data_IF_628157797297
#
_entry.id   IF_628157797297
#
_cell.length_a   1.000
_cell.length_b   1.000
_cell.length_c   1.000
_cell.angle_alpha   90.00
_cell.angle_beta   90.00
_cell.angle_gamma   90.00
#
_symmetry.space_group_name_H-M   'P 1'
#
loop_
_entity.id
_entity.type
_entity.pdbx_description
1 polymer ?
#
# COMPACT_ATOMS: atom_id res chain seq x y z
N UNK A 1 -3.71 -56.18 59.98
CA UNK A 1 -4.61 -55.37 59.25
C UNK A 1 -3.48 -54.35 58.86
N UNK A 2 -3.86 -53.91 57.42
CA UNK A 2 -3.04 -53.00 56.85
C UNK A 2 -3.96 -52.51 55.62
N UNK A 3 -4.30 -51.02 56.21
CA UNK A 3 -4.62 -50.27 55.33
C UNK A 3 -4.21 -49.59 54.63
N UNK A 4 -4.59 -49.98 53.04
CA UNK A 4 -3.94 -49.56 52.25
C UNK A 4 -4.76 -48.16 51.33
N UNK A 5 -3.85 -47.33 51.40
CA UNK A 5 -4.13 -45.81 50.79
C UNK A 5 -4.47 -46.07 49.42
N UNK A 6 -5.27 -44.91 48.67
CA UNK A 6 -5.95 -45.51 47.04
C UNK A 6 -4.78 -43.42 46.70
N UNK A 7 -3.83 -44.17 45.45
CA UNK A 7 -3.24 -43.47 44.93
C UNK A 7 -4.27 -42.57 43.67
N UNK A 8 -4.79 -41.16 44.40
CA UNK A 8 -5.02 -40.65 43.19
C UNK A 8 -4.69 -39.87 42.44
N UNK A 9 -4.27 -40.40 40.80
CA UNK A 9 -3.90 -40.34 40.01
C UNK A 9 -4.43 -38.36 39.51
N UNK A 10 -3.85 -37.96 39.53
CA UNK A 10 -4.37 -36.33 38.77
C UNK A 10 -3.88 -36.17 37.56
N UNK A 11 -5.13 -36.50 36.78
CA UNK A 11 -4.43 -36.76 35.40
C UNK A 11 -4.75 -34.79 34.53
N UNK A 12 -3.41 -34.40 35.24
CA UNK A 12 -3.72 -32.76 34.61
C UNK A 12 -3.61 -32.96 32.67
N UNK A 13 -5.00 -32.48 32.33
CA UNK A 13 -5.17 -32.28 30.60
C UNK A 13 -4.70 -30.90 30.40
N UNK A 14 -3.84 -30.76 30.16
CA UNK A 14 -2.63 -29.40 29.82
C UNK A 14 -3.64 -29.49 28.18
N UNK A 15 -4.91 -28.87 28.41
CA UNK A 15 -5.03 -27.56 27.23
C UNK A 15 -4.23 -26.47 26.44
N UNK A 16 -3.71 -27.60 25.50
CA UNK A 16 -2.86 -26.55 24.69
C UNK A 16 -3.60 -25.76 23.88
N UNK A 17 -3.83 -24.26 24.10
CA UNK A 17 -4.59 -23.54 23.32
C UNK A 17 -3.87 -22.97 22.13
N UNK A 18 -3.85 -23.90 21.46
CA UNK A 18 -3.30 -23.52 19.93
C UNK A 18 -4.09 -22.12 19.54
N UNK A 19 -3.48 -21.20 20.17
CA UNK A 19 -3.96 -20.03 18.70
C UNK A 19 -3.56 -19.86 17.50
N UNK A 20 -4.28 -20.38 16.96
CA UNK A 20 -4.41 -20.04 15.82
C UNK A 20 -4.59 -19.00 15.33
N UNK A 21 -3.42 -18.51 15.27
CA UNK A 21 -2.87 -16.43 14.63
C UNK A 21 -3.98 -16.33 13.86
N UNK A 22 -5.36 -16.17 13.51
CA UNK A 22 -5.60 -15.40 12.77
C UNK A 22 -5.11 -14.04 12.84
N UNK A 23 -4.38 -14.08 11.19
CA UNK A 23 -3.79 -12.80 11.06
C UNK A 23 -4.62 -11.22 11.12
N UNK A 24 -4.13 -10.98 12.14
CA UNK A 24 -5.14 -9.45 12.50
C UNK A 24 -5.09 -8.48 11.35
N UNK A 25 -5.86 -8.59 10.99
CA UNK A 25 -5.81 -7.91 9.71
C UNK A 25 -5.65 -6.32 10.12
N UNK A 26 -3.93 -6.12 9.40
CA UNK A 26 -3.62 -5.18 9.93
C UNK A 26 -4.28 -3.68 9.99
N UNK A 27 -4.22 -2.83 10.85
CA UNK A 27 -5.05 -1.68 11.24
C UNK A 27 -4.64 -1.16 10.04
N UNK A 28 -4.96 -0.61 8.81
CA UNK A 28 -4.66 0.13 7.46
C UNK A 28 -4.63 1.68 8.07
N UNK A 29 -5.06 2.03 9.02
CA UNK A 29 -5.65 3.46 9.51
C UNK A 29 -4.34 3.55 10.49
N UNK A 30 -3.07 2.50 11.17
CA UNK A 30 -2.03 2.76 11.54
C UNK A 30 -0.66 2.34 10.52
N UNK A 31 -0.55 1.26 10.15
CA UNK A 31 0.58 0.46 9.51
C UNK A 31 0.17 -0.55 8.44
N UNK A 32 1.27 -0.44 7.87
CA UNK A 32 0.59 -1.46 6.62
C UNK A 32 2.30 -2.81 6.80
N UNK A 33 1.26 -3.73 6.99
CA UNK A 33 2.29 -5.12 6.86
C UNK A 33 2.99 -4.84 8.31
N UNK A 34 2.34 -4.45 9.75
CA UNK A 34 3.36 -4.64 10.80
C UNK A 34 4.48 -3.16 10.63
N UNK A 35 4.24 -2.27 9.96
CA UNK A 35 5.20 -0.81 9.32
C UNK A 35 4.27 0.23 9.66
N UNK A 36 4.96 1.00 10.89
CA UNK A 36 3.73 2.08 10.92
C UNK A 36 4.14 2.70 10.03
N UNK A 37 3.17 3.69 9.75
CA UNK A 37 2.92 4.75 8.57
C UNK A 37 3.72 6.19 9.70
N UNK A 38 4.50 6.33 8.37
CA UNK A 38 5.54 7.66 8.82
C UNK A 38 6.84 6.92 9.66
N UNK A 39 7.08 5.49 9.84
CA UNK A 39 8.07 5.13 10.18
C UNK A 39 9.82 5.44 9.28
N UNK A 40 10.35 5.44 10.23
CA UNK A 40 11.96 5.78 9.25
C UNK A 40 12.29 4.78 8.18
N UNK A 41 13.02 5.44 6.79
CA UNK A 41 13.81 4.32 6.50
C UNK A 41 14.05 3.08 7.18
N UNK A 42 15.23 3.44 8.00
CA UNK A 42 16.05 2.61 9.16
C UNK A 42 15.40 1.64 9.61
N UNK A 43 14.21 1.68 9.66
CA UNK A 43 12.96 0.29 9.72
C UNK A 43 12.96 -0.54 9.11
N UNK A 44 13.59 -0.21 8.08
CA UNK A 44 13.09 -0.90 6.92
C UNK A 44 14.20 -2.12 5.67
N UNK A 45 15.09 -2.72 7.06
CA UNK A 45 16.60 -3.56 6.49
C UNK A 45 16.07 -4.43 5.40
N UNK A 46 17.35 -4.39 4.63
CA UNK A 46 17.32 -4.85 3.13
C UNK A 46 16.21 -4.58 2.11
N UNK A 47 15.97 -3.42 2.11
CA UNK A 47 15.11 -2.76 1.27
C UNK A 47 15.95 -1.96 -0.21
N UNK A 48 15.58 -2.23 -1.03
CA UNK A 48 16.48 -2.01 -2.58
C UNK A 48 15.97 -0.51 -2.75
N UNK A 49 16.60 0.62 -3.16
CA UNK A 49 16.32 1.83 -3.63
C UNK A 49 16.02 1.04 -5.62
N UNK A 50 15.03 1.84 -5.71
CA UNK A 50 14.32 1.59 -7.06
C UNK A 50 14.32 2.77 -8.07
N UNK A 51 13.97 3.50 -7.33
CA UNK A 51 14.19 5.37 -8.07
C UNK A 51 13.51 6.28 -6.88
N UNK A 52 13.22 7.16 -7.68
CA UNK A 52 12.32 8.43 -7.18
C UNK A 52 12.55 9.51 -7.82
N UNK A 53 12.18 10.64 -6.94
CA UNK A 53 12.66 11.84 -7.77
C UNK A 53 12.23 13.36 -6.52
N UNK A 54 13.28 14.24 -6.53
CA UNK A 54 13.16 15.35 -5.49
C UNK A 54 13.54 14.30 -3.91
N UNK A 55 12.80 15.08 -3.23
CA UNK A 55 12.56 14.37 -1.72
C UNK A 55 11.83 12.99 -1.67
N UNK A 56 11.29 12.18 -3.06
CA UNK A 56 10.73 11.01 -2.77
C UNK A 56 11.50 9.78 -3.30
N UNK A 57 11.71 9.07 -2.75
CA UNK A 57 12.39 7.51 -3.25
C UNK A 57 11.42 6.11 -2.86
N UNK A 58 11.60 5.60 -3.77
CA UNK A 58 10.82 4.10 -3.97
C UNK A 58 11.76 2.98 -3.64
N UNK A 59 11.24 2.22 -2.70
CA UNK A 59 12.18 0.70 -2.50
C UNK A 59 11.17 -0.68 -2.55
N UNK A 60 12.02 -1.51 -2.89
CA UNK A 60 11.32 -2.83 -3.08
C UNK A 60 12.04 -4.10 -1.91
N UNK A 61 11.40 -5.04 -1.21
CA UNK A 61 12.41 -5.81 -0.96
C UNK A 61 11.97 -7.29 -1.69
N UNK A 62 12.86 -7.73 -2.80
CA UNK A 62 12.68 -8.69 -3.53
C UNK A 62 12.90 -10.19 -2.90
N UNK A 63 12.86 -10.46 -1.52
CA UNK A 63 12.81 -11.45 -0.84
C UNK A 63 11.41 -11.94 -0.04
N UNK A 64 10.60 -10.99 -0.27
CA UNK A 64 9.42 -11.17 0.76
C UNK A 64 8.04 -11.43 -0.72
N UNK A 65 7.36 -12.56 -0.51
CA UNK A 65 6.22 -12.76 -0.88
C UNK A 65 5.16 -12.23 0.15
N UNK A 66 4.06 -11.59 -0.23
CA UNK A 66 2.81 -11.07 0.44
C UNK A 66 1.68 -11.37 0.42
N UNK A 67 1.08 -11.21 0.96
CA UNK A 67 -0.57 -11.47 1.37
C UNK A 67 -1.25 -10.22 1.59
N UNK A 68 -2.25 -9.91 0.84
CA UNK A 68 -3.18 -8.72 1.29
C UNK A 68 -4.36 -9.18 0.74
N UNK A 69 -5.29 -9.21 2.05
CA UNK A 69 -6.56 -9.13 1.69
C UNK A 69 -7.08 -10.96 1.73
N UNK A 70 -5.97 -11.97 1.90
CA UNK A 70 -6.06 -12.99 1.66
C UNK A 70 -5.49 -13.27 0.91
N UNK A 71 -4.77 -12.07 -0.50
CA UNK A 71 -4.55 -12.65 -1.67
C UNK A 71 -2.93 -12.45 -2.19
N UNK A 72 -2.22 -13.30 -2.82
CA UNK A 72 -0.78 -13.42 -2.68
C UNK A 72 -0.56 -12.14 -3.85
N UNK A 73 0.77 -11.50 -3.51
CA UNK A 73 0.92 -10.15 -4.29
C UNK A 73 2.53 -10.57 -4.42
N UNK A 74 3.06 -10.46 -5.16
CA UNK A 74 4.36 -10.71 -6.01
C UNK A 74 5.67 -9.65 -5.40
N UNK A 75 4.98 -8.19 -5.67
CA UNK A 75 5.83 -7.45 -5.92
C UNK A 75 5.16 -6.05 -5.18
N UNK A 76 5.99 -5.43 -4.16
CA UNK A 76 5.25 -4.05 -3.26
C UNK A 76 6.41 -3.64 -3.37
N UNK A 77 6.20 -1.94 -3.87
CA UNK A 77 6.85 -0.45 -4.11
C UNK A 77 6.63 -0.04 -2.90
N UNK A 78 7.44 0.80 -2.23
CA UNK A 78 7.41 1.36 -0.76
C UNK A 78 7.61 2.67 -1.05
N UNK A 79 7.21 3.60 -0.84
CA UNK A 79 6.87 5.02 -1.08
C UNK A 79 7.85 6.27 0.39
N UNK A 80 8.68 6.42 -0.17
CA UNK A 80 9.21 7.42 1.12
C UNK A 80 9.47 8.96 0.60
N UNK A 81 8.58 9.60 1.74
CA UNK A 81 9.10 11.25 1.21
C UNK A 81 10.50 11.46 2.91
N UNK A 82 11.20 12.06 2.20
CA UNK A 82 12.38 12.57 3.49
C UNK A 82 12.53 11.56 4.41
N UNK A 83 13.00 10.48 4.06
CA UNK A 83 13.02 8.84 4.55
C UNK A 83 11.47 8.42 5.25
N UNK A 84 10.52 9.34 5.47
CA UNK A 84 9.47 8.78 6.06
C UNK A 84 8.43 7.85 5.36
N UNK A 85 7.85 7.11 5.75
CA UNK A 85 7.30 5.74 4.86
C UNK A 85 5.62 6.18 5.15
N UNK A 86 5.68 6.47 3.73
CA UNK A 86 3.84 7.05 3.34
C UNK A 86 3.16 6.34 2.34
N UNK A 87 3.71 5.55 1.82
CA UNK A 87 2.77 5.11 0.63
C UNK A 87 3.30 3.45 -0.04
N UNK A 88 2.05 2.76 -0.22
CA UNK A 88 2.27 1.37 -1.26
C UNK A 88 1.61 0.89 -2.44
N UNK A 89 2.54 0.51 -3.28
CA UNK A 89 2.04 0.17 -4.92
C UNK A 89 2.21 -1.34 -4.84
N UNK A 90 1.05 -1.59 -5.19
CA UNK A 90 1.28 -3.48 -5.70
C UNK A 90 0.43 -3.30 -7.47
N UNK A 91 1.05 -4.06 -8.13
CA UNK A 91 0.65 -4.71 -9.68
C UNK A 91 0.26 -5.68 -9.59
N UNK A 92 -1.12 -6.02 -9.59
CA UNK A 92 -1.93 -7.03 -10.01
C UNK A 92 -2.32 -7.70 -11.09
N UNK A 93 -2.03 -9.02 -11.34
CA UNK A 93 -1.75 -9.46 -12.64
C UNK A 93 -3.13 -10.14 -12.65
N UNK A 94 -3.48 -10.64 -11.72
CA UNK A 94 -5.13 -11.47 -12.12
C UNK A 94 -5.97 -10.82 -11.44
N UNK A 95 -7.06 -10.80 -12.71
CA UNK A 95 -8.05 -10.27 -12.23
C UNK A 95 -9.06 -11.00 -11.57
N UNK A 96 -9.48 -11.87 -10.81
CA UNK A 96 -9.06 -13.11 -9.93
C UNK A 96 -9.01 -12.46 -8.35
N UNK A 97 -7.26 -11.85 -8.79
CA UNK A 97 -7.14 -11.49 -7.52
C UNK A 97 -7.40 -9.95 -7.13
N UNK A 98 -7.39 -9.16 -8.16
CA UNK A 98 -8.26 -7.85 -8.21
C UNK A 98 -9.41 -7.67 -7.73
N UNK A 99 -10.41 -9.02 -8.11
CA UNK A 99 -11.63 -8.82 -7.85
C UNK A 99 -11.62 -9.58 -6.24
N UNK A 100 -11.22 -10.61 -5.52
CA UNK A 100 -11.19 -10.44 -4.58
C UNK A 100 -10.89 -9.63 -3.31
N UNK A 101 -9.64 -8.98 -3.66
CA UNK A 101 -9.10 -8.13 -2.78
C UNK A 101 -10.17 -6.66 -2.75
N UNK A 102 -10.69 -6.38 -3.78
CA UNK A 102 -11.88 -5.22 -3.88
C UNK A 102 -13.06 -5.78 -3.17
N UNK A 103 -13.36 -6.87 -3.01
CA UNK A 103 -14.24 -7.36 -2.38
C UNK A 103 -13.97 -7.65 -1.08
N UNK A 104 -13.10 -7.89 -0.34
CA UNK A 104 -12.61 -7.64 0.96
C UNK A 104 -12.23 -6.39 1.41
N UNK A 105 -11.72 -5.48 0.78
CA UNK A 105 -11.59 -3.92 0.87
C UNK A 105 -13.21 -3.63 1.26
N UNK A 106 -14.00 -3.88 0.15
CA UNK A 106 -15.85 -3.40 0.28
C UNK A 106 -16.24 -4.32 1.35
N UNK A 107 -15.93 -5.24 2.04
CA UNK A 107 -16.68 -5.86 3.11
C UNK A 107 -16.26 -4.80 4.14
N UNK A 108 -15.05 -4.74 4.58
CA UNK A 108 -14.09 -3.93 5.85
C UNK A 108 -14.54 -2.74 5.51
N UNK A 109 -14.39 -1.70 4.49
CA UNK A 109 -14.58 -0.42 4.39
C UNK A 109 -15.91 0.24 3.53
N UNK A 110 -16.87 0.10 3.59
CA UNK A 110 -17.63 0.02 2.88
C UNK A 110 -17.55 0.24 1.48
N UNK A 111 -18.37 1.05 0.84
CA UNK A 111 -18.62 1.28 -0.73
C UNK A 111 -17.80 2.44 -0.88
N UNK A 112 -17.12 1.88 -2.08
CA UNK A 112 -15.78 2.89 -2.46
C UNK A 112 -16.44 3.87 -3.72
N UNK A 113 -15.73 5.34 -3.17
CA UNK A 113 -15.67 6.36 -4.30
C UNK A 113 -15.28 6.04 -5.56
N UNK A 114 -16.30 6.07 -6.73
CA UNK A 114 -15.96 5.88 -8.19
C UNK A 114 -14.92 7.14 -8.96
N UNK A 115 -14.63 6.54 -9.24
CA UNK A 115 -14.26 7.60 -10.67
C UNK A 115 -14.16 7.58 -11.45
N UNK A 116 -13.99 7.41 -12.63
CA UNK A 116 -13.73 7.12 -14.72
C UNK A 116 -13.32 7.86 -15.29
N UNK A 117 -12.56 7.86 -16.17
CA UNK A 117 -11.78 8.62 -16.79
C UNK A 117 -12.53 8.31 -18.33
N UNK A 118 -12.61 9.04 -19.48
CA UNK A 118 -13.26 8.75 -20.26
C UNK A 118 -12.59 8.99 -21.45
N UNK A 119 -11.47 9.67 -21.18
CA UNK A 119 -10.06 8.75 -22.10
C UNK A 119 -8.88 7.76 -21.36
N UNK A 120 -9.18 6.48 -22.50
CA UNK A 120 -8.33 5.40 -21.64
C UNK A 120 -8.55 4.49 -20.66
N UNK A 121 -10.41 4.63 -20.55
CA UNK A 121 -10.83 3.39 -19.40
C UNK A 121 -10.43 3.36 -18.26
N UNK A 122 -10.19 4.00 -17.20
CA UNK A 122 -9.75 4.21 -16.13
C UNK A 122 -10.21 4.50 -15.11
N UNK A 123 -10.85 3.09 -14.61
CA UNK A 123 -11.92 3.13 -13.33
C UNK A 123 -10.91 2.82 -12.00
N UNK A 124 -11.25 4.24 -10.99
CA UNK A 124 -10.69 4.00 -9.99
C UNK A 124 -11.43 4.09 -9.00
N UNK A 125 -11.37 3.24 -8.01
CA UNK A 125 -12.30 2.77 -6.92
C UNK A 125 -11.19 3.31 -5.32
N UNK A 126 -12.14 3.96 -4.45
CA UNK A 126 -11.02 4.94 -3.31
C UNK A 126 -11.76 4.51 -2.37
N UNK A 127 -11.33 4.05 -1.00
CA UNK A 127 -11.55 3.76 0.21
C UNK A 127 -10.85 4.89 1.12
N UNK A 128 -11.35 5.01 2.32
CA UNK A 128 -10.34 5.47 3.49
C UNK A 128 -10.54 4.60 4.89
N UNK A 129 -9.32 4.18 5.53
CA UNK A 129 -9.18 3.42 6.45
C UNK A 129 -8.23 4.95 7.52
N UNK A 130 -9.18 5.75 8.46
CA UNK A 130 -8.74 5.93 9.24
C UNK A 130 -7.97 7.53 8.32
N UNK A 131 -6.46 7.56 8.59
CA UNK A 131 -6.24 8.47 7.78
C UNK A 131 -5.17 8.10 6.29
N UNK A 132 -5.27 6.91 6.45
CA UNK A 132 -5.16 5.90 4.98
C UNK A 132 -6.16 5.88 3.98
N UNK A 133 -5.90 6.46 2.34
CA UNK A 133 -6.55 5.88 1.17
C UNK A 133 -5.63 5.12 0.54
N UNK A 134 -6.89 4.29 0.63
CA UNK A 134 -6.96 2.90 -0.52
C UNK A 134 -7.43 3.23 -1.65
N UNK A 135 -6.67 2.94 -2.68
CA UNK A 135 -7.40 3.22 -4.31
C UNK A 135 -7.23 1.48 -5.02
N UNK A 136 -7.48 1.37 -5.76
CA UNK A 136 -7.65 0.33 -6.87
C UNK A 136 -7.95 0.93 -8.22
N UNK A 137 -7.19 0.79 -8.68
CA UNK A 137 -7.34 1.44 -10.23
C UNK A 137 -7.28 -0.45 -11.62
N UNK A 138 -8.02 0.27 -12.50
CA UNK A 138 -8.27 -0.77 -13.33
C UNK A 138 -8.23 -0.12 -14.71
N UNK A 139 -7.07 -0.40 -15.85
CA UNK A 139 -7.26 0.59 -17.04
C UNK A 139 -7.82 -0.83 -17.71
N UNK A 140 -8.84 -0.63 -18.19
CA UNK A 140 -9.26 -1.48 -19.57
C UNK A 140 -8.40 -1.92 -20.35
N UNK A 141 -8.24 -0.61 -21.47
CA UNK A 141 -7.40 -0.82 -22.59
C UNK A 141 -5.85 -1.18 -22.61
N UNK A 142 -5.30 -1.55 -21.35
CA UNK A 142 -4.14 -2.39 -20.74
C UNK A 142 -4.50 -3.50 -20.29
N UNK A 143 -5.69 -3.78 -19.54
CA UNK A 143 -5.74 -4.85 -18.67
C UNK A 143 -4.96 -4.50 -17.34
N UNK A 144 -4.47 -3.46 -17.30
CA UNK A 144 -3.56 -3.27 -16.00
C UNK A 144 -4.36 -3.07 -14.58
N UNK A 145 -3.97 -3.57 -13.56
CA UNK A 145 -4.72 -3.54 -12.33
C UNK A 145 -3.53 -3.04 -11.35
N UNK A 146 -3.98 -1.86 -10.48
CA UNK A 146 -3.15 -1.77 -9.64
C UNK A 146 -4.14 -1.33 -8.19
N UNK A 147 -2.82 -1.33 -7.00
CA UNK A 147 -3.44 -1.53 -5.81
C UNK A 147 -1.98 -0.29 -4.94
N UNK A 148 -2.93 -0.04 -4.59
CA UNK A 148 -1.80 1.47 -3.41
C UNK A 148 -2.91 2.14 -2.71
N UNK A 149 -2.19 2.44 -1.17
CA UNK A 149 -2.28 3.03 -0.13
C UNK A 149 -1.66 3.90 0.22
N UNK A 150 -2.26 5.12 0.45
CA UNK A 150 -1.77 6.23 0.44
C UNK A 150 -1.75 7.18 2.04
N UNK A 151 -0.90 6.55 3.04
CA UNK A 151 -1.08 7.81 4.19
C UNK A 151 -1.08 9.39 3.91
N UNK A 152 -2.27 10.10 4.03
CA UNK A 152 -2.72 11.26 4.12
C UNK A 152 -2.02 12.34 4.75
N UNK A 153 -1.76 12.11 6.16
CA UNK A 153 -0.83 13.37 6.18
C UNK A 153 0.73 13.73 5.67
N UNK A 154 1.21 12.59 5.31
CA UNK A 154 2.29 13.15 4.27
C UNK A 154 2.23 12.89 3.13
N UNK A 155 1.21 12.36 2.36
CA UNK A 155 0.42 12.67 1.20
C UNK A 155 0.78 14.38 0.58
N UNK A 156 0.00 14.87 1.79
CA UNK A 156 0.03 16.64 1.71
C UNK A 156 0.68 17.01 2.08
N UNK A 157 2.06 16.62 2.70
CA UNK A 157 3.18 17.68 2.32
C UNK A 157 3.81 17.49 1.22
N UNK A 158 4.08 16.64 0.36
CA UNK A 158 4.53 15.63 -0.58
C UNK A 158 3.65 17.30 -1.86
N UNK A 159 2.15 17.03 -1.58
CA UNK A 159 1.28 17.56 -2.78
C UNK A 159 1.78 19.20 -2.67
N UNK A 160 2.19 19.57 -0.98
CA UNK A 160 2.26 21.26 -0.79
C UNK A 160 3.80 21.69 -1.27
N UNK A 161 4.76 20.56 -1.46
CA UNK A 161 6.29 20.88 -1.49
C UNK A 161 6.52 20.65 -3.36
N UNK A 162 5.37 20.39 -3.57
CA UNK A 162 5.05 20.01 -5.21
C UNK A 162 4.41 21.28 -5.76
N UNK A 163 3.36 21.73 -5.25
CA UNK A 163 3.16 23.14 -5.43
C UNK A 163 4.30 24.13 -5.62
N UNK A 164 4.74 24.45 -4.46
CA UNK A 164 5.31 25.44 -4.36
C UNK A 164 6.76 25.46 -5.23
N UNK A 165 7.31 23.81 -5.78
CA UNK A 165 8.16 23.70 -6.85
C UNK A 165 7.80 24.54 -8.22
N UNK A 166 6.46 24.07 -8.43
CA UNK A 166 6.07 24.58 -9.34
C UNK A 166 5.42 26.38 -9.57
N UNK A 167 5.28 26.60 -8.45
CA UNK A 167 5.28 28.51 -8.47
C UNK A 167 6.11 29.11 -8.49
N UNK A 168 7.60 28.33 -8.00
CA UNK A 168 9.08 28.48 -7.61
C UNK A 168 9.77 28.64 -9.23
N UNK A 169 9.37 27.97 -10.43
CA UNK A 169 9.73 27.92 -11.68
C UNK A 169 9.31 29.31 -12.17
N UNK A 170 10.18 30.40 -12.67
CA UNK A 170 9.39 31.26 -13.64
C UNK A 170 8.96 30.79 -14.20
N UNK A 171 7.70 31.60 -15.00
CA UNK A 171 6.75 31.59 -16.08
C UNK A 171 7.84 31.13 -16.94
N UNK A 172 8.47 30.00 -17.85
CA UNK A 172 9.17 29.75 -19.20
C UNK A 172 8.49 30.59 -20.08
N UNK A 173 8.83 31.70 -21.52
CA UNK A 173 7.95 31.78 -22.22
C UNK A 173 7.56 30.72 -23.22
N UNK A 174 6.02 31.03 -23.13
CA UNK A 174 5.28 29.84 -23.92
C UNK A 174 5.65 29.28 -25.23
N UNK A 175 6.98 28.51 -25.26
CA UNK A 175 7.43 27.73 -26.42
C UNK A 175 7.11 26.39 -25.95
N UNK A 176 6.71 25.59 -26.94
CA UNK A 176 6.49 23.95 -26.78
C UNK A 176 7.23 23.74 -25.94
N UNK A 177 6.82 22.49 -24.62
CA UNK A 177 7.72 21.93 -24.02
C UNK A 177 8.60 20.95 -24.81
N UNK A 178 10.04 20.89 -24.05
CA UNK A 178 10.44 20.00 -25.23
C UNK A 178 9.80 18.73 -24.94
N UNK A 179 10.02 17.39 -26.08
CA UNK A 179 9.79 16.76 -25.84
C UNK A 179 9.87 15.63 -24.41
N UNK A 180 11.06 15.73 -23.90
CA UNK A 180 11.91 14.91 -22.92
C UNK A 180 11.18 15.67 -21.52
N UNK A 181 10.74 17.04 -21.60
CA UNK A 181 10.13 17.56 -19.82
C UNK A 181 8.76 17.56 -20.21
N UNK A 182 8.27 17.08 -21.30
CA UNK A 182 6.62 16.27 -21.55
C UNK A 182 6.80 14.98 -21.07
N UNK A 183 7.57 14.06 -21.31
CA UNK A 183 8.18 12.83 -20.92
C UNK A 183 8.08 12.94 -19.54
N UNK A 184 9.02 13.37 -19.11
CA UNK A 184 9.54 13.42 -17.48
C UNK A 184 7.80 14.00 -16.56
N UNK A 185 7.11 15.12 -17.25
CA UNK A 185 5.75 15.61 -16.58
C UNK A 185 5.18 14.31 -16.81
N UNK A 186 4.73 13.79 -17.86
CA UNK A 186 3.68 12.78 -18.01
C UNK A 186 4.10 11.26 -16.60
N UNK A 187 5.62 11.21 -16.87
CA UNK A 187 6.43 9.89 -15.93
C UNK A 187 5.72 10.15 -14.33
N UNK A 188 5.83 11.48 -14.03
CA UNK A 188 5.71 12.09 -12.87
C UNK A 188 4.06 12.54 -12.45
N UNK A 189 3.35 12.24 -13.18
CA UNK A 189 1.79 12.52 -13.37
C UNK A 189 1.21 11.16 -13.36
N UNK A 190 1.99 10.40 -14.55
CA UNK A 190 1.57 8.94 -14.33
C UNK A 190 1.93 8.15 -12.84
N UNK A 191 3.17 8.50 -12.53
CA UNK A 191 3.05 7.68 -10.70
C UNK A 191 2.32 8.79 -10.04
N UNK A 192 1.48 9.56 -9.72
CA UNK A 192 0.67 10.05 -8.94
C UNK A 192 -1.16 9.75 -9.48
N UNK A 193 -0.83 9.45 -10.74
CA UNK A 193 -2.58 9.31 -11.48
C UNK A 193 -2.94 8.11 -11.66
N UNK A 194 -1.68 7.26 -11.01
CA UNK A 194 -1.72 5.67 -11.58
C UNK A 194 -2.42 4.92 -10.12
#
# INVERSE_FOLDING_TARGET
>A
MKAGAPVILILTLALSVLCSGAGEAADLAKEFLQKPWGAPLSEFPGYTNVGGSGKIAYYVNPKQAYTIFNAQVSDLVYGFYEERFFAVYASLEAIDTYSSIKREIQQKYGVPKISMESRGGLTTYSWKAGETRIKMKYREAAGAMKLSFYYMPIVNQVNLALHKEVEAEPPEPLFPLSQTRQNEAVELLDLFNY
#
